data_IF_427125957998
#
_entry.id   IF_427125957998
#
_cell.length_a   1.000
_cell.length_b   1.000
_cell.length_c   1.000
_cell.angle_alpha   90.00
_cell.angle_beta   90.00
_cell.angle_gamma   90.00
#
_symmetry.space_group_name_H-M   'P 1'
#
loop_
_entity.id
_entity.type
_entity.pdbx_description
1 polymer ?
#
# COMPACT_ATOMS: atom_id res chain seq x y z
N UNK A 1 -8.27 -22.76 13.54
CA UNK A 1 -8.74 -21.96 13.71
C UNK A 1 -8.15 -20.75 13.32
N UNK A 2 -8.40 -20.37 12.23
CA UNK A 2 -7.65 -19.21 11.61
C UNK A 2 -7.87 -17.94 12.65
N UNK A 3 -6.53 -17.10 13.26
CA UNK A 3 -6.81 -16.24 14.00
C UNK A 3 -7.55 -14.95 13.70
N UNK A 4 -8.22 -14.29 13.80
CA UNK A 4 -9.07 -13.47 13.55
C UNK A 4 -8.68 -11.98 14.16
N UNK A 5 -7.73 -12.03 14.74
CA UNK A 5 -7.06 -10.44 14.96
C UNK A 5 -5.12 -10.84 15.36
N UNK A 6 -4.80 -10.11 14.58
CA UNK A 6 -3.13 -9.43 14.71
C UNK A 6 -2.52 -10.27 16.23
N UNK A 7 -1.55 -10.56 16.59
CA UNK A 7 -1.13 -10.99 17.91
C UNK A 7 0.03 -10.03 17.92
N UNK A 8 0.43 -9.82 19.63
CA UNK A 8 1.42 -8.62 19.95
C UNK A 8 2.71 -8.79 18.90
N UNK A 9 3.34 -7.65 18.24
CA UNK A 9 4.22 -8.55 16.85
C UNK A 9 5.49 -9.34 17.68
N UNK A 10 6.02 -8.78 18.83
CA UNK A 10 6.74 -9.10 19.80
C UNK A 10 6.97 -10.81 20.23
N UNK A 11 5.44 -11.04 19.79
CA UNK A 11 5.20 -12.29 20.48
C UNK A 11 4.92 -13.74 19.47
N UNK A 12 5.47 -13.19 17.65
CA UNK A 12 5.71 -13.61 16.93
C UNK A 12 6.67 -14.92 17.49
N UNK A 13 8.07 -14.88 17.68
CA UNK A 13 9.18 -15.81 17.85
C UNK A 13 8.37 -16.55 18.35
N UNK A 14 7.64 -16.36 19.52
CA UNK A 14 7.67 -17.72 20.12
C UNK A 14 6.13 -18.70 19.43
N UNK A 15 5.69 -18.02 18.92
CA UNK A 15 4.88 -18.89 17.98
C UNK A 15 5.31 -20.00 17.09
N UNK A 16 4.48 -20.70 16.82
CA UNK A 16 4.73 -22.65 15.86
C UNK A 16 4.74 -22.04 14.50
N UNK A 17 6.09 -22.35 13.28
CA UNK A 17 5.36 -21.87 12.20
C UNK A 17 4.34 -22.08 11.03
N UNK A 18 3.51 -22.80 11.81
CA UNK A 18 2.01 -22.88 11.38
C UNK A 18 1.46 -21.70 11.81
N UNK A 19 1.28 -20.83 13.34
CA UNK A 19 0.73 -20.10 13.44
C UNK A 19 1.42 -18.27 13.14
N UNK A 20 2.67 -18.41 12.92
CA UNK A 20 3.32 -17.20 12.49
C UNK A 20 2.39 -17.45 10.51
N UNK A 21 2.73 -18.83 9.67
CA UNK A 21 2.10 -18.18 8.65
C UNK A 21 1.26 -18.11 8.37
N UNK A 22 -0.17 -18.13 9.12
CA UNK A 22 -1.29 -17.58 9.89
C UNK A 22 -1.40 -16.41 9.77
N UNK A 23 -0.66 -15.78 10.78
CA UNK A 23 -0.23 -14.37 10.60
C UNK A 23 0.07 -13.87 9.25
N UNK A 24 0.77 -14.57 8.46
CA UNK A 24 1.00 -13.90 7.59
C UNK A 24 0.33 -13.96 6.46
N UNK A 25 -0.89 -15.14 6.58
CA UNK A 25 -1.92 -14.90 5.72
C UNK A 25 -3.13 -14.06 5.72
N UNK A 26 -3.01 -12.96 7.01
CA UNK A 26 -3.78 -12.20 7.39
C UNK A 26 -3.47 -11.25 6.98
N UNK A 27 -2.41 -10.77 6.39
CA UNK A 27 -1.27 -9.74 6.63
C UNK A 27 -1.35 -9.24 4.75
N UNK A 28 -0.93 -10.19 3.98
CA UNK A 28 -0.45 -10.94 2.92
C UNK A 28 -1.52 -11.48 2.62
N UNK A 29 -1.59 -11.72 1.07
CA UNK A 29 -2.30 -13.51 0.05
C UNK A 29 -1.54 -14.53 0.31
N UNK A 30 -2.53 -15.66 0.86
CA UNK A 30 -1.96 -16.62 1.56
C UNK A 30 -0.85 -17.51 0.29
N UNK A 31 0.29 -17.76 0.03
CA UNK A 31 1.50 -18.85 -0.44
C UNK A 31 2.19 -19.72 -0.07
N UNK A 32 2.55 -20.66 -0.60
CA UNK A 32 3.33 -21.36 -0.41
C UNK A 32 4.83 -20.81 0.22
N UNK A 33 5.04 -20.03 -0.93
CA UNK A 33 6.20 -19.66 -0.74
C UNK A 33 6.62 -18.19 0.14
N UNK A 34 4.86 -18.01 0.55
CA UNK A 34 5.21 -16.93 1.56
C UNK A 34 5.85 -17.66 3.02
N UNK A 35 4.91 -18.62 3.17
CA UNK A 35 5.26 -20.00 4.39
C UNK A 35 6.44 -19.93 4.30
N UNK A 36 7.39 -20.13 2.91
CA UNK A 36 8.53 -20.03 3.77
C UNK A 36 9.30 -19.05 4.64
N UNK A 37 8.85 -17.94 3.99
CA UNK A 37 9.18 -16.89 5.08
C UNK A 37 8.63 -16.93 6.90
N UNK A 38 7.71 -17.32 6.90
CA UNK A 38 7.33 -17.79 8.08
C UNK A 38 8.37 -18.51 8.93
N UNK A 39 9.03 -19.66 8.75
CA UNK A 39 10.16 -20.25 8.54
C UNK A 39 11.56 -20.09 8.78
N UNK A 40 11.72 -18.19 8.31
CA UNK A 40 13.07 -17.60 8.38
C UNK A 40 13.69 -16.77 9.50
N UNK A 41 14.90 -16.68 9.79
CA UNK A 41 14.85 -15.66 10.92
C UNK A 41 14.88 -14.40 10.93
N UNK A 42 14.03 -13.92 9.84
CA UNK A 42 12.85 -12.49 9.98
C UNK A 42 12.02 -12.82 10.87
N UNK A 43 11.19 -13.89 11.02
CA UNK A 43 10.23 -13.91 11.77
C UNK A 43 10.24 -14.74 13.12
N UNK A 44 10.81 -16.05 13.07
CA UNK A 44 11.48 -16.97 13.81
C UNK A 44 12.47 -16.62 14.78
N UNK A 45 13.52 -15.80 14.77
CA UNK A 45 14.37 -15.34 15.44
C UNK A 45 14.18 -13.98 15.79
N UNK A 46 13.75 -13.02 15.24
CA UNK A 46 13.94 -11.45 14.98
C UNK A 46 12.49 -10.91 15.73
N UNK A 47 12.68 -9.90 16.54
CA UNK A 47 11.73 -9.22 17.18
C UNK A 47 11.37 -8.15 17.25
N UNK A 48 10.48 -7.60 16.49
CA UNK A 48 10.09 -5.97 16.32
C UNK A 48 9.40 -5.22 16.84
N UNK A 49 9.92 -3.78 17.16
CA UNK A 49 8.44 -3.32 18.08
C UNK A 49 6.88 -3.07 17.53
N UNK A 50 7.10 -3.03 16.37
CA UNK A 50 6.08 -2.65 15.72
C UNK A 50 5.60 -3.89 14.34
N UNK A 51 4.64 -3.60 13.91
CA UNK A 51 4.19 -4.18 13.06
C UNK A 51 4.61 -3.49 11.34
N UNK A 52 4.99 -2.58 11.59
CA UNK A 52 5.50 -1.76 10.63
C UNK A 52 6.73 -1.45 10.47
N UNK A 53 7.56 -2.35 11.56
CA UNK A 53 8.84 -2.30 11.46
C UNK A 53 9.19 -4.06 10.81
N UNK A 54 8.22 -4.97 11.05
CA UNK A 54 8.52 -5.81 10.59
C UNK A 54 8.16 -6.32 9.09
N UNK A 55 7.02 -5.49 8.70
CA UNK A 55 6.88 -5.39 7.14
C UNK A 55 7.78 -4.21 6.80
N UNK A 56 8.80 -3.91 6.62
CA UNK A 56 9.88 -3.03 6.55
C UNK A 56 10.95 -3.95 6.25
N UNK A 57 10.87 -4.81 7.19
CA UNK A 57 12.04 -6.33 6.82
C UNK A 57 12.04 -6.53 6.12
N UNK A 58 10.57 -7.47 6.23
CA UNK A 58 10.28 -8.34 4.46
C UNK A 58 10.28 -7.74 3.44
N UNK A 59 9.81 -6.26 3.82
CA UNK A 59 10.01 -5.87 2.16
C UNK A 59 11.38 -5.61 1.60
N UNK A 60 12.48 -5.02 2.42
CA UNK A 60 13.43 -5.41 2.41
C UNK A 60 14.35 -6.59 1.75
N UNK A 61 13.87 -7.61 2.74
CA UNK A 61 14.12 -9.30 1.90
C UNK A 61 13.34 -9.13 0.46
N UNK A 62 12.54 -9.22 0.30
CA UNK A 62 11.86 -9.29 -1.21
C UNK A 62 13.07 -8.28 -2.23
N UNK A 63 13.18 -7.06 -2.02
CA UNK A 63 13.92 -6.66 -2.30
C UNK A 63 15.72 -6.68 -3.03
N UNK A 64 15.65 -7.73 -1.50
CA UNK A 64 17.39 -8.74 -1.56
C UNK A 64 16.80 -9.61 -2.63
N UNK A 65 15.84 -10.60 -2.57
CA UNK A 65 15.88 -11.29 -3.63
C UNK A 65 15.39 -10.85 -4.78
N UNK A 66 14.87 -9.79 -5.38
CA UNK A 66 14.73 -8.87 -6.28
C UNK A 66 16.17 -8.88 -7.18
N UNK A 67 17.26 -7.98 -6.25
CA UNK A 67 18.59 -7.85 -7.06
C UNK A 67 19.24 -8.77 -6.87
N UNK A 68 19.11 -10.29 -6.50
CA UNK A 68 19.80 -11.53 -6.33
C UNK A 68 20.12 -12.14 -7.91
N UNK A 69 21.04 -12.74 -8.12
CA UNK A 69 21.28 -13.25 -9.14
C UNK A 69 21.43 -14.73 -9.12
N UNK A 70 20.96 -15.37 -8.20
CA UNK A 70 20.01 -16.94 -7.52
C UNK A 70 18.80 -16.86 -8.34
N UNK A 71 18.82 -17.85 -9.39
CA UNK A 71 17.27 -18.40 -10.34
C UNK A 71 16.35 -18.58 -8.55
N UNK A 72 16.63 -19.32 -7.73
CA UNK A 72 15.95 -19.89 -6.70
C UNK A 72 15.21 -18.72 -6.21
N UNK A 73 15.89 -17.71 -5.93
CA UNK A 73 15.75 -16.43 -5.31
C UNK A 73 14.36 -15.82 -5.75
N UNK A 74 14.90 -15.73 -7.06
CA UNK A 74 14.35 -14.47 -8.35
C UNK A 74 12.82 -15.42 -8.67
N UNK A 75 13.09 -16.76 -8.89
CA UNK A 75 11.33 -17.64 -8.81
C UNK A 75 10.67 -17.80 -7.35
N UNK A 76 11.40 -17.54 -6.15
CA UNK A 76 10.65 -17.36 -4.68
C UNK A 76 10.03 -16.37 -4.89
N UNK A 77 10.62 -14.97 -5.00
CA UNK A 77 10.23 -14.04 -5.12
C UNK A 77 8.52 -14.05 -6.23
N UNK A 78 8.86 -14.43 -7.65
CA UNK A 78 7.79 -14.33 -8.54
C UNK A 78 6.35 -15.17 -8.03
N UNK A 79 6.94 -16.36 -7.64
CA UNK A 79 5.70 -17.11 -6.61
C UNK A 79 4.93 -16.43 -5.49
N UNK A 80 5.73 -15.66 -4.63
CA UNK A 80 5.15 -14.52 -4.00
C UNK A 80 4.20 -13.75 -4.39
N UNK A 81 4.54 -12.77 -5.58
CA UNK A 81 4.15 -11.71 -5.96
C UNK A 81 2.80 -12.03 -7.08
N UNK A 82 2.85 -13.45 -7.67
CA UNK A 82 2.23 -13.95 -8.62
C UNK A 82 0.58 -14.41 -7.65
N UNK A 83 0.87 -14.97 -6.22
CA UNK A 83 -0.24 -15.04 -5.58
C UNK A 83 -1.20 -14.26 -5.46
N UNK A 84 -1.44 -13.11 -5.76
CA UNK A 84 -2.60 -12.39 -5.66
C UNK A 84 -3.07 -12.34 -5.99
N UNK A 85 -4.45 -11.95 -6.23
CA UNK A 85 -5.96 -12.25 -6.53
C UNK A 85 -6.20 -11.04 -7.64
N UNK A 86 -6.78 -11.60 -8.98
CA UNK A 86 -7.15 -10.44 -10.19
C UNK A 86 -7.71 -9.46 -9.29
N UNK A 87 -7.34 -8.21 -10.03
CA UNK A 87 -8.28 -6.92 -9.47
C UNK A 87 -9.36 -7.29 -10.19
N UNK A 88 -10.42 -7.06 -9.39
CA UNK A 88 -11.77 -7.27 -9.45
C UNK A 88 -12.54 -8.33 -9.91
N UNK A 89 -11.89 -9.74 -9.21
CA UNK A 89 -12.33 -11.27 -9.54
C UNK A 89 -13.18 -11.44 -8.32
N UNK A 90 -14.31 -11.84 -8.84
CA UNK A 90 -15.40 -12.39 -7.70
C UNK A 90 -14.91 -13.89 -7.13
N UNK A 91 -13.87 -13.63 -6.36
CA UNK A 91 -13.27 -15.07 -5.74
C UNK A 91 -14.18 -15.13 -4.40
N UNK A 92 -14.83 -16.47 -3.89
CA UNK A 92 -15.45 -16.37 -3.01
C UNK A 92 -14.65 -15.72 -1.64
N UNK A 93 -15.67 -16.03 -0.66
CA UNK A 93 -14.80 -14.96 0.85
C UNK A 93 -13.88 -16.05 1.41
N UNK A 94 -13.70 -17.33 0.95
CA UNK A 94 -12.74 -18.37 1.35
C UNK A 94 -11.16 -17.90 0.66
N UNK A 95 -11.65 -17.65 -0.43
CA UNK A 95 -10.17 -17.77 -1.34
C UNK A 95 -9.18 -15.97 -1.46
N UNK A 96 -9.67 -15.05 -0.66
CA UNK A 96 -9.04 -13.67 -0.75
C UNK A 96 -8.82 -13.34 0.60
N UNK A 97 -7.57 -12.71 0.88
CA UNK A 97 -7.49 -12.03 2.58
C UNK A 97 -8.52 -11.48 2.76
N UNK A 98 -8.87 -11.05 4.01
CA UNK A 98 -9.66 -9.96 4.85
C UNK A 98 -9.19 -8.53 4.47
N UNK A 99 -7.73 -8.45 4.14
CA UNK A 99 -7.66 -6.78 3.51
C UNK A 99 -8.04 -6.50 1.92
N UNK A 100 -7.54 -8.12 1.55
CA UNK A 100 -7.81 -7.82 -0.54
C UNK A 100 -9.59 -7.29 -0.48
N UNK A 101 -10.44 -8.48 0.20
CA UNK A 101 -11.68 -7.97 0.47
C UNK A 101 -12.43 -6.33 0.76
N UNK A 102 -11.64 -5.63 1.76
CA UNK A 102 -12.32 -4.86 1.96
C UNK A 102 -10.92 -3.73 1.08
N UNK A 103 -10.42 -3.65 0.46
CA UNK A 103 -9.88 -3.43 -0.67
C UNK A 103 -10.62 -2.81 -1.66
N UNK A 104 -11.04 -3.81 -2.44
CA UNK A 104 -12.14 -4.19 -3.60
C UNK A 104 -13.03 -3.80 -3.51
N UNK A 105 -13.81 -3.80 -2.08
CA UNK A 105 -15.12 -3.51 -1.46
C UNK A 105 -15.35 -1.36 -1.50
N UNK A 106 -14.15 -1.17 -0.90
CA UNK A 106 -13.73 -0.01 -0.99
C UNK A 106 -13.84 0.79 -2.48
N UNK A 107 -13.09 0.04 -3.19
CA UNK A 107 -13.01 0.53 -4.94
C UNK A 107 -14.52 0.54 -5.11
N UNK A 108 -15.53 -0.81 -5.36
CA UNK A 108 -17.08 -0.64 -6.04
C UNK A 108 -17.46 0.59 -5.19
N UNK A 109 -17.73 0.91 -3.88
CA UNK A 109 -18.00 2.23 -3.29
C UNK A 109 -17.95 3.41 -3.39
N UNK A 110 -16.44 3.16 -3.99
CA UNK A 110 -15.83 4.89 -4.86
C UNK A 110 -17.06 5.15 -6.34
N UNK A 111 -17.16 4.03 -6.46
CA UNK A 111 -18.45 4.02 -8.18
C UNK A 111 -19.41 5.07 -7.81
N UNK A 112 -20.00 4.32 -6.33
CA UNK A 112 -21.37 4.66 -6.58
C UNK A 112 -21.57 6.59 -6.18
N UNK A 113 -19.98 6.71 -5.79
CA UNK A 113 -20.06 8.57 -5.41
C UNK A 113 -19.67 9.41 -6.54
N UNK A 114 -18.88 9.18 -7.43
CA UNK A 114 -18.43 9.81 -8.88
C UNK A 114 -19.42 9.30 -10.48
N UNK A 115 -20.58 9.77 -10.27
CA UNK A 115 -20.89 8.97 -11.67
C UNK A 115 -20.40 9.41 -12.78
N UNK A 116 -19.59 8.49 -13.01
CA UNK A 116 -18.86 8.43 -14.62
C UNK A 116 -19.68 7.80 -15.57
N UNK A 117 -20.86 8.52 -16.68
CA UNK A 117 -21.86 7.85 -17.30
C UNK A 117 -21.19 6.94 -17.92
N UNK A 118 -21.99 5.65 -18.45
CA UNK A 118 -20.85 4.42 -19.39
C UNK A 118 -20.70 5.48 -20.80
N UNK A 119 -18.93 5.43 -20.78
CA UNK A 119 -18.24 5.51 -22.67
C UNK A 119 -19.52 4.34 -23.23
N UNK A 120 -20.29 4.97 -24.37
CA UNK A 120 -20.79 4.19 -25.40
C UNK A 120 -20.14 3.51 -26.06
N UNK A 121 -19.26 2.80 -26.14
CA UNK A 121 -18.69 1.71 -26.79
C UNK A 121 -17.70 0.52 -26.72
N UNK A 122 -17.14 0.77 -25.66
CA UNK A 122 -15.85 -0.51 -25.04
C UNK A 122 -17.00 -0.88 -23.93
N UNK A 123 -17.77 -2.03 -23.92
CA UNK A 123 -17.96 -3.10 -23.13
C UNK A 123 -18.26 -2.61 -22.05
N UNK A 124 -18.82 -3.23 -20.56
CA UNK A 124 -18.74 -3.12 -19.39
C UNK A 124 -17.46 -2.89 -18.78
N UNK A 125 -17.39 -2.38 -17.59
CA UNK A 125 -16.58 -1.52 -17.06
C UNK A 125 -15.37 -2.63 -16.22
N UNK A 126 -16.21 -3.81 -16.06
CA UNK A 126 -15.38 -5.45 -15.48
C UNK A 126 -15.18 -6.58 -16.88
N UNK A 127 -15.23 -6.12 -17.77
CA UNK A 127 -15.18 -6.69 -19.15
C UNK A 127 -13.84 -6.29 -19.68
N UNK A 128 -13.44 -4.79 -19.25
CA UNK A 128 -12.31 -3.64 -19.51
C UNK A 128 -11.18 -4.19 -18.63
N UNK A 129 -11.49 -4.03 -17.88
CA UNK A 129 -11.10 -4.75 -16.28
C UNK A 129 -10.09 -5.98 -16.87
N UNK A 130 -11.06 -7.03 -16.81
CA UNK A 130 -11.12 -8.20 -17.27
C UNK A 130 -9.71 -8.55 -18.71
N UNK A 131 -9.90 -7.76 -19.59
CA UNK A 131 -9.04 -7.86 -20.63
C UNK A 131 -8.04 -7.17 -20.71
N UNK A 132 -7.84 -6.25 -19.35
CA UNK A 132 -6.48 -5.44 -18.96
C UNK A 132 -5.85 -6.70 -17.78
N UNK A 133 -6.14 -7.72 -17.17
CA UNK A 133 -5.78 -8.14 -16.70
C UNK A 133 -5.14 -9.25 -17.38
N UNK A 134 -5.85 -9.88 -18.23
CA UNK A 134 -5.12 -10.51 -19.64
C UNK A 134 -4.04 -9.63 -20.11
N UNK A 135 -3.97 -8.85 -20.52
CA UNK A 135 -2.71 -8.30 -20.90
C UNK A 135 -2.09 -8.01 -20.40
N UNK A 136 -1.80 -7.75 -19.16
CA UNK A 136 -1.07 -7.45 -17.98
C UNK A 136 -0.35 -8.74 -17.81
N UNK A 137 -0.88 -9.74 -17.21
CA UNK A 137 -0.84 -11.25 -17.21
C UNK A 137 0.18 -11.16 -17.95
N UNK A 138 -0.25 -11.75 -19.23
CA UNK A 138 0.75 -11.55 -21.10
C UNK A 138 1.79 -11.20 -20.76
N UNK A 139 1.92 -9.42 -20.24
CA UNK A 139 2.84 -9.03 -20.77
C UNK A 139 4.32 -9.46 -19.70
N UNK A 140 3.46 -9.66 -18.24
CA UNK A 140 4.86 -9.61 -17.53
C UNK A 140 4.50 -10.77 -16.99
N UNK A 141 5.19 -11.98 -17.60
CA UNK A 141 5.15 -13.43 -17.46
C UNK A 141 4.02 -14.42 -15.98
N UNK A 142 3.09 -13.83 -16.57
CA UNK A 142 1.74 -13.99 -15.30
C UNK A 142 1.83 -13.34 -13.99
N UNK A 143 2.71 -12.51 -13.54
CA UNK A 143 2.68 -11.01 -12.36
C UNK A 143 1.08 -10.91 -12.88
N UNK A 144 0.58 -10.60 -11.40
CA UNK A 144 -0.72 -10.02 -11.45
C UNK A 144 -0.06 -8.63 -10.93
N UNK A 145 -1.48 -7.64 -11.59
CA UNK A 145 -1.37 -6.09 -11.53
C UNK A 145 -1.51 -5.93 -9.49
N UNK A 146 -0.75 -5.32 -9.01
CA UNK A 146 -1.51 -5.32 -7.55
C UNK A 146 -0.87 -3.46 -7.34
N UNK A 147 -1.73 -2.62 -6.90
CA UNK A 147 -2.11 -1.29 -6.52
C UNK A 147 -2.74 -1.10 -5.30
N UNK A 148 -2.24 -0.34 -4.33
CA UNK A 148 -3.26 0.24 -3.58
C UNK A 148 -4.54 1.09 -4.13
N UNK A 149 -5.71 0.67 -3.84
CA UNK A 149 -6.74 1.63 -4.28
C UNK A 149 -6.88 2.65 -3.71
N UNK A 150 -7.10 2.53 -2.50
CA UNK A 150 -7.28 3.45 -1.64
C UNK A 150 -8.44 4.40 -1.96
N UNK A 151 -9.56 3.96 -2.23
CA UNK A 151 -10.94 4.45 -2.72
C UNK A 151 -10.97 4.82 -4.14
N UNK A 152 -9.54 5.06 -4.97
CA UNK A 152 -9.78 5.34 -6.70
C UNK A 152 -10.78 4.31 -7.06
N UNK A 153 -11.58 5.06 -8.19
CA UNK A 153 -12.42 4.31 -8.93
C UNK A 153 -11.73 3.74 -9.71
N UNK A 154 -12.45 2.39 -10.41
CA UNK A 154 -11.99 1.16 -11.56
C UNK A 154 -11.00 2.37 -13.12
N UNK A 155 -11.70 3.16 -13.57
CA UNK A 155 -11.13 4.20 -14.36
C UNK A 155 -10.14 4.52 -13.91
N UNK A 156 -9.59 4.78 -12.99
CA UNK A 156 -8.24 5.55 -12.90
C UNK A 156 -7.31 4.61 -12.57
N UNK A 157 -7.87 3.48 -11.95
CA UNK A 157 -7.04 1.67 -11.65
C UNK A 157 -6.45 1.13 -12.99
N UNK A 158 -7.31 1.84 -13.92
CA UNK A 158 -7.43 0.89 -15.24
C UNK A 158 -6.56 1.52 -16.15
N UNK A 159 -6.67 3.08 -16.38
CA UNK A 159 -5.35 3.65 -16.79
C UNK A 159 -3.80 3.67 -16.51
N UNK A 160 -3.67 3.79 -14.81
CA UNK A 160 -2.34 3.27 -14.24
C UNK A 160 -1.96 2.03 -14.59
N UNK A 161 -2.50 0.80 -14.96
CA UNK A 161 -2.67 -0.30 -15.31
C UNK A 161 -1.92 -0.52 -16.94
N UNK A 162 -3.15 0.37 -17.91
CA UNK A 162 -2.67 0.81 -19.18
C UNK A 162 -1.17 1.26 -19.01
N UNK A 163 -1.03 2.41 -18.14
CA UNK A 163 0.63 2.94 -18.21
C UNK A 163 1.39 2.24 -17.99
N UNK A 164 0.84 1.27 -17.14
CA UNK A 164 2.30 -0.06 -16.61
C UNK A 164 2.47 -0.78 -17.76
N UNK A 165 1.50 -1.32 -18.56
CA UNK A 165 1.76 -2.01 -19.91
C UNK A 165 2.60 -1.82 -20.64
N UNK A 166 2.14 -0.22 -21.03
CA UNK A 166 2.88 0.54 -21.98
C UNK A 166 4.45 0.63 -21.44
N UNK A 167 4.80 0.86 -19.90
CA UNK A 167 6.09 0.99 -19.46
C UNK A 167 6.53 -0.08 -19.84
N UNK A 168 6.17 -1.32 -19.82
CA UNK A 168 6.44 -2.21 -20.27
C UNK A 168 8.04 -3.56 -19.78
N UNK A 169 8.31 -2.77 -18.46
CA UNK A 169 9.85 -2.71 -17.59
C UNK A 169 9.11 -3.90 -16.56
N UNK A 170 9.62 -5.18 -16.36
CA UNK A 170 9.21 -6.22 -15.66
C UNK A 170 9.75 -6.13 -14.45
N UNK A 171 10.67 -5.23 -14.03
CA UNK A 171 11.53 -5.12 -13.18
C UNK A 171 11.18 -3.96 -12.23
N UNK A 172 10.60 -3.08 -12.49
CA UNK A 172 9.86 -1.62 -12.23
C UNK A 172 8.97 -2.50 -11.65
N UNK A 173 7.56 -3.34 -12.58
CA UNK A 173 6.76 -4.11 -11.74
C UNK A 173 6.77 -4.79 -10.55
N UNK A 174 8.07 -5.58 -10.69
CA UNK A 174 8.32 -6.11 -9.31
C UNK A 174 8.61 -5.62 -8.15
N UNK A 175 9.25 -4.54 -8.45
CA UNK A 175 9.50 -3.30 -7.28
C UNK A 175 8.07 -2.34 -7.15
N UNK A 176 7.26 -2.28 -7.98
CA UNK A 176 5.82 -1.70 -7.82
C UNK A 176 4.89 -2.63 -6.62
N UNK A 177 5.09 -3.44 -7.17
CA UNK A 177 4.38 -4.80 -6.37
C UNK A 177 4.95 -5.22 -4.50
N UNK A 178 6.03 -5.16 -4.59
CA UNK A 178 7.30 -5.06 -3.40
C UNK A 178 6.25 -3.56 -2.63
N UNK A 179 7.14 -2.60 -3.43
CA UNK A 179 6.83 -1.25 -2.56
C UNK A 179 5.06 -0.37 -2.29
N UNK A 180 4.03 -1.74 -2.94
CA UNK A 180 2.14 -1.46 -2.96
C UNK A 180 2.54 -1.69 -1.07
N UNK A 181 3.12 -2.67 -0.28
CA UNK A 181 3.03 -2.65 0.95
C UNK A 181 3.34 -1.89 2.05
N UNK A 182 3.92 -0.20 1.61
CA UNK A 182 4.55 0.62 2.21
C UNK A 182 4.28 1.83 2.05
N UNK A 183 2.95 2.03 1.10
CA UNK A 183 2.82 3.64 0.69
C UNK A 183 2.56 4.29 1.84
N UNK A 184 2.49 5.14 2.83
CA UNK A 184 2.63 6.16 3.13
C UNK A 184 2.61 7.32 2.58
N UNK A 185 0.96 8.24 2.48
CA UNK A 185 0.94 9.24 2.28
C UNK A 185 1.30 10.31 3.42
N UNK A 186 2.29 10.90 3.38
CA UNK A 186 3.37 11.69 4.07
C UNK A 186 2.51 13.29 3.65
N UNK A 187 1.70 13.98 4.72
CA UNK A 187 0.96 15.01 4.56
C UNK A 187 2.12 15.94 5.65
N UNK A 188 2.85 17.22 4.79
CA UNK A 188 3.40 18.01 5.35
C UNK A 188 2.76 19.13 6.05
N UNK A 189 2.30 19.59 6.78
CA UNK A 189 1.63 20.43 7.51
C UNK A 189 3.06 21.85 7.73
N UNK A 190 2.50 23.10 7.17
CA UNK A 190 3.36 24.10 6.95
C UNK A 190 2.30 25.14 6.68
N UNK A 191 3.34 26.45 7.40
CA UNK A 191 1.88 27.51 7.66
C UNK A 191 2.13 28.27 5.46
N UNK A 192 3.23 28.20 5.34
CA UNK A 192 3.72 28.67 3.90
C UNK A 192 3.63 27.38 2.76
N UNK A 193 2.82 27.28 1.85
CA UNK A 193 3.07 26.18 0.95
C UNK A 193 4.12 25.92 -0.05
N UNK A 194 4.75 27.15 -0.27
CA UNK A 194 5.62 27.23 -1.01
C UNK A 194 6.83 27.09 -0.47
N UNK A 195 7.17 27.09 0.42
CA UNK A 195 8.31 26.63 1.47
C UNK A 195 8.40 25.00 1.77
N UNK A 196 7.04 24.96 2.22
CA UNK A 196 6.82 23.19 2.34
C UNK A 196 7.28 22.62 1.01
N UNK A 197 6.56 23.15 -0.16
CA UNK A 197 7.05 22.22 -1.67
C UNK A 197 8.82 22.57 -1.92
N UNK A 198 9.56 23.28 -1.10
CA UNK A 198 11.10 23.47 -1.85
C UNK A 198 10.90 22.52 -0.51
N UNK A 199 11.04 22.48 0.56
CA UNK A 199 11.43 21.56 1.84
C UNK A 199 11.31 19.90 1.07
N UNK A 200 10.07 19.58 0.75
CA UNK A 200 9.59 18.19 -0.28
C UNK A 200 10.88 18.12 -1.62
N UNK A 201 11.24 18.90 -1.83
CA UNK A 201 12.13 18.85 -2.88
C UNK A 201 13.53 17.92 -2.51
N UNK A 202 14.03 19.09 -1.89
CA UNK A 202 15.30 18.70 -1.37
C UNK A 202 14.64 17.51 -0.01
N UNK A 203 13.93 16.96 0.41
CA UNK A 203 13.93 15.70 1.13
C UNK A 203 14.25 14.56 0.09
N UNK A 204 13.28 15.09 -1.45
CA UNK A 204 13.71 14.06 -2.27
C UNK A 204 14.65 13.71 -2.65
N UNK A 205 15.35 15.03 -2.68
CA UNK A 205 16.85 15.17 -3.40
C UNK A 205 17.46 14.35 -2.48
N UNK A 206 18.09 14.76 -1.26
CA UNK A 206 18.44 14.12 0.02
C UNK A 206 18.76 13.07 0.12
N UNK A 207 17.29 12.09 0.42
CA UNK A 207 17.01 10.74 0.52
C UNK A 207 16.16 10.39 -0.70
N UNK A 208 16.39 9.25 -1.38
CA UNK A 208 15.41 8.87 -2.72
C UNK A 208 14.62 8.03 -2.33
N UNK A 209 13.52 8.66 -1.42
CA UNK A 209 12.33 8.27 -0.97
C UNK A 209 10.92 8.71 -2.03
N UNK A 210 10.62 7.26 -2.06
CA UNK A 210 9.42 6.83 -2.92
C UNK A 210 8.07 7.17 -2.42
N UNK A 211 8.22 7.56 -1.16
CA UNK A 211 6.48 8.22 -0.52
C UNK A 211 6.24 8.76 -0.93
N UNK A 212 4.68 9.09 -1.50
CA UNK A 212 4.01 10.63 -2.18
C UNK A 212 3.94 11.22 -0.92
N UNK A 213 4.75 12.75 -0.86
CA UNK A 213 4.44 14.09 0.33
C UNK A 213 3.82 14.55 -0.58
N UNK A 214 3.02 15.10 0.34
CA UNK A 214 2.19 16.60 -0.03
C UNK A 214 2.08 17.35 1.10
N UNK A 215 2.30 18.80 0.97
CA UNK A 215 2.09 19.85 1.77
C UNK A 215 0.59 20.49 2.21
N UNK A 216 0.59 20.40 3.43
CA UNK A 216 -0.68 21.09 3.74
C UNK A 216 -0.52 22.45 4.48
N UNK A 217 -1.59 23.34 4.19
CA UNK A 217 -1.16 24.49 4.80
C UNK A 217 -2.10 24.35 6.09
N UNK A 218 -1.31 24.58 6.89
CA UNK A 218 -1.66 24.27 8.70
C UNK A 218 -0.65 25.81 9.48
N UNK A 219 -1.54 26.04 10.52
CA UNK A 219 -1.36 27.12 11.55
C UNK A 219 -1.96 26.34 12.86
N UNK A 220 -1.68 25.54 13.45
CA UNK A 220 -1.43 25.48 14.56
C UNK A 220 -1.97 26.45 15.96
N UNK A 221 -1.55 27.65 15.63
CA UNK A 221 -2.39 28.36 16.24
C UNK A 221 -3.77 28.90 15.94
N UNK A 222 -4.18 29.04 14.53
CA UNK A 222 -5.41 28.88 14.10
C UNK A 222 -6.12 27.78 13.79
N UNK A 223 -8.09 28.14 15.05
CA UNK A 223 -8.29 27.21 14.82
C UNK A 223 -9.04 27.56 13.17
N UNK A 224 -9.34 28.01 12.74
CA UNK A 224 -9.55 28.06 11.09
C UNK A 224 -8.82 27.52 10.06
N UNK A 225 -7.38 28.18 10.63
CA UNK A 225 -6.27 26.89 9.55
C UNK A 225 -6.63 25.33 9.79
N UNK A 226 -6.85 24.88 10.75
CA UNK A 226 -7.09 23.72 11.26
C UNK A 226 -8.33 22.97 10.82
N UNK A 227 -9.15 23.27 11.08
CA UNK A 227 -10.54 22.89 10.52
C UNK A 227 -10.54 23.15 8.68
N UNK A 228 -9.91 23.96 8.25
CA UNK A 228 -9.39 24.09 6.82
C UNK A 228 -8.39 22.80 6.14
N UNK A 229 -7.62 22.37 7.19
CA UNK A 229 -6.25 21.33 6.96
C UNK A 229 -7.13 20.13 7.45
N UNK A 230 -7.85 20.14 8.41
CA UNK A 230 -9.00 18.20 8.04
C UNK A 230 -9.70 18.56 7.08
N UNK A 231 -10.55 19.45 6.68
CA UNK A 231 -11.43 19.27 5.69
C UNK A 231 -10.52 19.24 4.27
N UNK A 232 -9.59 19.54 4.20
CA UNK A 232 -8.68 18.99 3.15
C UNK A 232 -8.00 17.58 3.24
N UNK A 233 -7.43 17.27 4.36
CA UNK A 233 -6.89 15.86 4.35
C UNK A 233 -8.41 14.79 4.56
N UNK A 234 -9.44 15.12 5.16
CA UNK A 234 -10.56 14.36 4.96
C UNK A 234 -11.09 14.09 3.51
N UNK A 235 -11.30 15.18 2.40
CA UNK A 235 -11.55 15.36 1.07
C UNK A 235 -10.41 14.72 0.17
N UNK A 236 -9.41 14.87 0.34
CA UNK A 236 -8.40 14.62 -0.60
C UNK A 236 -8.00 13.20 0.25
N UNK A 237 -7.99 12.86 0.90
CA UNK A 237 -7.47 11.47 1.77
C UNK A 237 -8.27 10.30 2.86
N UNK A 238 -9.54 10.87 2.78
CA UNK A 238 -10.38 10.02 3.69
C UNK A 238 -10.03 10.57 4.91
N UNK A 239 -9.05 10.09 5.45
CA UNK A 239 -8.41 10.10 6.78
C UNK A 239 -7.35 10.30 7.16
N UNK A 240 -6.57 10.65 8.33
CA UNK A 240 -5.43 10.61 8.94
C UNK A 240 -5.35 9.79 9.73
N UNK A 241 -4.22 9.07 9.79
CA UNK A 241 -3.93 7.71 10.08
C UNK A 241 -3.10 7.93 11.59
N UNK A 242 -1.87 8.68 11.03
CA UNK A 242 -0.75 8.64 11.96
C UNK A 242 -0.76 10.26 12.19
N UNK A 243 -0.75 10.89 13.52
CA UNK A 243 -0.16 11.96 13.50
C UNK A 243 1.26 12.52 14.31
N UNK A 244 2.05 13.23 13.46
CA UNK A 244 3.31 13.39 14.28
C UNK A 244 3.53 15.07 14.69
N UNK A 245 3.03 15.22 16.21
CA UNK A 245 3.13 16.47 16.66
C UNK A 245 4.68 17.18 16.80
N UNK A 246 5.36 17.96 15.29
CA UNK A 246 6.58 18.23 15.57
C UNK A 246 6.47 19.72 16.05
N UNK A 247 5.21 20.11 16.38
CA UNK A 247 4.86 21.72 16.11
C UNK A 247 5.04 21.81 17.99
N UNK A 248 5.80 22.55 18.36
CA UNK A 248 5.23 23.08 19.66
C UNK A 248 5.05 24.44 19.75
N UNK A 249 3.92 24.58 20.41
CA UNK A 249 2.78 26.01 21.03
C UNK A 249 3.36 26.29 22.43
N UNK A 250 4.31 27.41 22.51
CA UNK A 250 3.74 27.64 24.47
C UNK A 250 2.94 29.10 24.17
N UNK A 251 1.87 28.70 24.75
CA UNK A 251 1.39 29.72 25.23
C UNK A 251 1.86 30.79 26.41
N UNK A 252 1.45 32.33 25.81
CA UNK A 252 1.82 33.12 26.43
C UNK A 252 1.08 33.13 27.58
N UNK A 253 1.47 33.03 29.16
CA UNK A 253 0.78 32.81 30.36
C UNK A 253 -0.22 34.44 30.47
N UNK A 254 -1.10 34.25 30.62
CA UNK A 254 -2.44 35.52 30.93
C UNK A 254 -1.61 36.27 32.16
N UNK A 255 -1.65 37.70 31.45
CA UNK A 255 -1.20 38.26 32.66
C UNK A 255 -2.67 38.89 33.43
N UNK A 256 -1.93 38.56 34.76
CA UNK A 256 -3.22 39.14 35.74
C UNK A 256 -2.90 40.90 36.02
#
# INVERSE_FOLDING_TARGET
MAATSLPPVASLVTLTPDARAAVLDLLLEPSPALHTVAASPILATTTYPTYSALIAAVSTHLVDLLNSDLESEQKQLDEILSSHPRLGAKKGPEALSEMSRREQEAMRAAEGKGGAAPEQGQGSVEERLGALNDQYEAKFAGLKYVTFVNGRPRPVIMADMERRINRGDLNQEKLDAIKVTHQFHILLGCRDLSAGETAISRLCDAHDTSQPITAVELDIASHTSIKAAVDSVQTNFGRLNVLVNNAGYAAKPKQR
#
